data_IF_948921290124
#
_entry.id   IF_948921290124
#
_cell.length_a   1.000
_cell.length_b   1.000
_cell.length_c   1.000
_cell.angle_alpha   90.00
_cell.angle_beta   90.00
_cell.angle_gamma   90.00
#
_symmetry.space_group_name_H-M   'P 1'
#
loop_
_entity.id
_entity.type
_entity.pdbx_description
1 polymer ?
#
# COMPACT_ATOMS: atom_id res chain seq x y z
N UNK A 1 -54.31 -65.74 3.52
CA UNK A 1 -53.08 -66.40 3.25
C UNK A 1 -52.05 -65.70 3.57
N UNK A 2 -51.13 -66.02 4.40
CA UNK A 2 -50.65 -64.71 5.03
C UNK A 2 -48.73 -65.63 4.89
N UNK A 3 -48.11 -65.11 4.05
CA UNK A 3 -46.45 -65.50 3.49
C UNK A 3 -45.69 -64.53 4.35
N UNK A 4 -45.13 -65.80 5.56
CA UNK A 4 -44.23 -65.52 6.57
C UNK A 4 -42.72 -65.54 5.63
N UNK A 5 -42.43 -64.24 5.81
CA UNK A 5 -40.91 -64.10 5.41
C UNK A 5 -39.97 -64.33 6.59
N UNK A 6 -39.23 -65.03 6.16
CA UNK A 6 -38.00 -65.70 6.97
C UNK A 6 -36.78 -64.22 6.91
N UNK A 7 -36.95 -63.73 8.31
CA UNK A 7 -35.65 -62.46 8.75
C UNK A 7 -34.21 -63.32 8.65
N UNK A 8 -33.63 -63.13 7.43
CA UNK A 8 -31.73 -63.25 7.54
C UNK A 8 -31.58 -62.23 8.36
N UNK A 9 -31.08 -62.44 9.59
CA UNK A 9 -29.98 -61.92 10.13
C UNK A 9 -28.50 -61.29 9.66
N UNK A 10 -28.09 -60.06 9.94
CA UNK A 10 -26.71 -59.92 9.89
C UNK A 10 -25.41 -60.51 10.68
N UNK A 11 -24.63 -60.99 10.04
CA UNK A 11 -23.23 -61.42 10.77
C UNK A 11 -22.53 -60.17 11.35
N UNK A 12 -22.12 -60.54 12.72
CA UNK A 12 -20.90 -59.50 13.42
C UNK A 12 -19.90 -58.22 12.58
N UNK A 13 -19.36 -59.55 11.76
CA UNK A 13 -17.86 -59.59 10.69
C UNK A 13 -19.12 -58.46 9.59
N UNK A 14 -19.99 -59.25 8.99
CA UNK A 14 -20.27 -57.85 7.71
C UNK A 14 -20.91 -56.78 8.44
N UNK A 15 -21.02 -56.41 9.69
CA UNK A 15 -21.50 -54.95 10.28
C UNK A 15 -20.28 -54.50 10.45
N UNK A 16 -19.15 -55.47 11.13
CA UNK A 16 -17.73 -54.54 10.87
C UNK A 16 -17.14 -54.49 9.68
N UNK A 17 -17.61 -55.05 8.86
CA UNK A 17 -16.84 -54.85 7.38
C UNK A 17 -17.42 -53.68 6.67
N UNK A 18 -18.66 -53.42 7.03
CA UNK A 18 -19.81 -52.30 6.44
C UNK A 18 -19.66 -51.01 7.12
N UNK A 19 -19.30 -50.88 8.22
CA UNK A 19 -18.81 -49.32 9.25
C UNK A 19 -17.16 -49.23 8.80
N UNK A 20 -16.41 -50.67 8.44
CA UNK A 20 -15.03 -50.11 8.74
C UNK A 20 -14.88 -49.44 6.70
N UNK A 21 -15.94 -49.41 5.76
CA UNK A 21 -15.99 -49.34 4.67
C UNK A 21 -16.65 -48.13 4.51
N UNK A 22 -17.38 -47.64 5.42
CA UNK A 22 -18.31 -46.77 5.73
C UNK A 22 -17.42 -45.26 6.12
N UNK A 23 -16.29 -45.80 7.24
CA UNK A 23 -15.64 -44.76 8.00
C UNK A 23 -14.95 -44.40 6.75
N UNK A 24 -13.78 -45.38 5.93
CA UNK A 24 -13.15 -45.02 5.02
C UNK A 24 -14.01 -44.41 3.83
N UNK A 25 -15.03 -44.04 3.48
CA UNK A 25 -15.62 -43.49 2.35
C UNK A 25 -16.08 -42.07 3.28
N UNK A 26 -16.56 -41.97 4.27
CA UNK A 26 -17.01 -40.64 5.03
C UNK A 26 -15.10 -39.71 5.42
N UNK A 27 -14.30 -40.44 5.56
CA UNK A 27 -12.96 -39.72 5.87
C UNK A 27 -11.99 -39.36 4.23
N UNK A 28 -12.37 -39.84 3.17
CA UNK A 28 -12.12 -39.43 1.99
C UNK A 28 -12.78 -38.51 1.66
N UNK A 29 -14.23 -38.43 1.73
CA UNK A 29 -15.01 -37.24 1.39
C UNK A 29 -14.82 -35.87 2.19
N UNK A 30 -14.70 -35.68 3.42
CA UNK A 30 -14.11 -35.31 4.79
C UNK A 30 -12.58 -34.74 4.15
N UNK A 31 -11.49 -35.40 3.88
CA UNK A 31 -10.18 -34.65 3.43
C UNK A 31 -10.63 -34.09 2.12
N UNK A 32 -11.56 -34.73 0.94
CA UNK A 32 -11.65 -33.72 0.18
C UNK A 32 -12.63 -31.92 0.18
N UNK A 33 -13.03 -32.44 1.21
CA UNK A 33 -13.91 -31.42 1.35
C UNK A 33 -12.69 -30.01 2.67
N UNK A 34 -11.85 -30.99 3.93
CA UNK A 34 -11.07 -30.07 4.06
C UNK A 34 -10.09 -29.31 3.23
N UNK A 35 -9.28 -29.85 2.34
CA UNK A 35 -8.74 -29.56 1.31
C UNK A 35 -9.21 -28.21 0.54
N UNK A 36 -10.55 -28.35 -0.33
CA UNK A 36 -11.27 -27.26 0.18
C UNK A 36 -11.15 -26.01 -0.20
N UNK A 37 -11.54 -26.41 1.60
CA UNK A 37 -11.63 -25.11 2.41
C UNK A 37 -10.75 -24.53 2.39
N UNK A 38 -9.54 -25.34 2.71
CA UNK A 38 -8.11 -25.43 2.76
C UNK A 38 -7.70 -23.40 1.23
N UNK A 39 -7.83 -24.62 0.48
CA UNK A 39 -7.72 -23.64 -1.21
C UNK A 39 -8.49 -22.73 -1.08
N UNK A 40 -9.62 -22.89 -0.40
CA UNK A 40 -10.53 -21.29 -0.98
C UNK A 40 -10.06 -20.36 -0.10
N UNK A 41 -9.77 -20.36 1.33
CA UNK A 41 -9.56 -19.43 2.40
C UNK A 41 -7.86 -18.86 1.69
N UNK A 42 -7.02 -20.10 0.65
CA UNK A 42 -5.86 -19.10 0.71
C UNK A 42 -6.00 -18.33 -0.96
N UNK A 43 -6.74 -18.96 -1.75
CA UNK A 43 -7.67 -17.91 -2.97
C UNK A 43 -7.88 -16.84 -2.29
N UNK A 44 -8.56 -16.37 -1.10
CA UNK A 44 -9.46 -15.35 -0.70
C UNK A 44 -8.11 -14.66 -0.59
N UNK A 45 -7.07 -15.07 0.77
CA UNK A 45 -6.02 -14.18 1.05
C UNK A 45 -5.51 -13.94 0.25
N UNK A 46 -5.09 -14.51 -1.08
CA UNK A 46 -3.96 -13.82 -2.08
C UNK A 46 -5.08 -12.79 -3.01
N UNK A 47 -6.21 -13.22 -3.36
CA UNK A 47 -7.14 -11.75 -3.93
C UNK A 47 -7.30 -10.68 -3.01
N UNK A 48 -7.27 -10.50 -1.81
CA UNK A 48 -7.35 -9.79 -0.54
C UNK A 48 -6.25 -8.84 -1.02
N UNK A 49 -5.00 -9.57 -0.53
CA UNK A 49 -3.61 -8.94 -0.90
C UNK A 49 -3.55 -8.00 -2.17
N UNK A 50 -3.81 -8.91 -3.38
CA UNK A 50 -3.68 -8.18 -4.57
C UNK A 50 -4.87 -7.34 -4.88
N UNK A 51 -5.85 -7.10 -4.08
CA UNK A 51 -6.66 -6.06 -4.41
C UNK A 51 -6.20 -4.77 -3.48
N UNK A 52 -5.59 -4.55 -2.10
CA UNK A 52 -4.77 -3.64 -1.43
C UNK A 52 -3.59 -3.33 -2.04
N UNK A 53 -2.57 -4.05 -2.16
CA UNK A 53 -1.40 -3.90 -3.17
C UNK A 53 -1.72 -2.81 -4.58
N UNK A 54 -2.97 -3.46 -5.24
CA UNK A 54 -3.59 -2.66 -6.37
C UNK A 54 -3.80 -1.14 -5.91
N UNK A 55 -4.67 -1.15 -4.67
CA UNK A 55 -5.15 -0.09 -4.50
C UNK A 55 -4.17 1.34 -3.72
N UNK A 56 -3.34 0.69 -2.89
CA UNK A 56 -1.81 1.15 -2.36
C UNK A 56 -1.13 1.64 -4.08
N UNK A 57 -0.23 0.45 -4.70
CA UNK A 57 0.13 1.21 -6.16
C UNK A 57 -0.51 2.57 -6.63
N UNK A 58 -2.03 2.66 -7.08
CA UNK A 58 -2.54 3.49 -7.61
C UNK A 58 -2.41 4.57 -6.63
N UNK A 59 -2.90 4.45 -5.73
CA UNK A 59 -2.75 5.74 -4.56
C UNK A 59 -1.04 6.40 -4.38
N UNK A 60 -0.40 5.57 -4.57
CA UNK A 60 1.25 6.17 -4.47
C UNK A 60 1.62 6.49 -5.77
N UNK A 61 0.84 5.92 -7.04
CA UNK A 61 1.17 6.54 -8.82
C UNK A 61 0.74 7.72 -8.93
N UNK A 62 -0.87 8.19 -8.05
CA UNK A 62 -1.46 9.17 -8.36
C UNK A 62 -1.24 10.56 -7.35
N UNK A 63 -0.35 10.43 -6.34
CA UNK A 63 0.17 11.54 -5.85
C UNK A 63 1.64 11.42 -5.94
N UNK A 64 2.46 11.00 -6.89
CA UNK A 64 3.66 10.86 -7.20
C UNK A 64 3.40 11.80 -8.36
N UNK A 65 2.96 11.31 -9.50
CA UNK A 65 2.28 11.92 -10.32
C UNK A 65 2.26 13.71 -10.72
N UNK A 66 1.77 13.49 -9.52
CA UNK A 66 1.60 15.39 -8.80
C UNK A 66 2.72 15.99 -8.68
N UNK A 67 4.23 15.01 -8.32
CA UNK A 67 4.72 15.63 -8.25
C UNK A 67 5.50 17.11 -8.83
N UNK A 68 5.88 18.13 -8.40
CA UNK A 68 6.18 19.24 -8.85
C UNK A 68 5.40 20.03 -9.96
N UNK A 69 3.84 19.81 -9.69
CA UNK A 69 2.87 20.47 -9.83
C UNK A 69 3.05 21.92 -9.05
N UNK A 70 2.65 22.79 -9.45
CA UNK A 70 2.26 24.22 -8.83
C UNK A 70 1.14 24.81 -9.72
N UNK A 71 -0.24 25.55 -8.79
CA UNK A 71 -0.59 26.53 -9.47
C UNK A 71 -0.12 27.68 -9.63
N UNK A 72 -0.41 28.45 -11.59
CA UNK A 72 -0.24 29.47 -11.28
C UNK A 72 -0.45 30.10 -12.74
N UNK A 73 -0.23 31.37 -12.72
CA UNK A 73 -1.07 32.62 -13.71
C UNK A 73 0.21 32.74 -14.53
N UNK A 74 -0.31 32.13 -15.76
CA UNK A 74 0.74 32.14 -17.13
C UNK A 74 1.04 33.49 -17.50
N UNK A 75 0.04 34.43 -17.30
CA UNK A 75 0.29 36.37 -17.76
C UNK A 75 1.17 36.91 -16.56
N UNK A 76 1.31 36.39 -15.57
CA UNK A 76 2.00 37.09 -14.64
C UNK A 76 3.30 36.50 -13.78
N UNK A 77 3.41 35.03 -14.05
CA UNK A 77 4.35 34.34 -13.60
C UNK A 77 4.80 33.44 -14.55
N UNK A 78 6.42 32.96 -14.24
CA UNK A 78 7.03 31.53 -15.28
C UNK A 78 6.69 30.29 -13.94
N UNK A 79 7.07 29.35 -15.25
CA UNK A 79 7.35 28.42 -15.12
C UNK A 79 8.75 28.13 -14.18
N UNK A 80 9.70 29.01 -14.55
CA UNK A 80 10.79 29.08 -14.12
C UNK A 80 10.63 29.52 -12.26
N UNK A 81 11.50 29.10 -11.34
CA UNK A 81 11.11 29.42 -10.01
C UNK A 81 10.00 28.42 -9.76
N UNK A 82 9.48 27.32 -9.98
CA UNK A 82 8.87 26.66 -8.76
C UNK A 82 9.33 26.34 -8.46
N UNK A 83 8.77 26.42 -6.62
CA UNK A 83 9.40 25.82 -5.31
C UNK A 83 8.91 24.75 -5.07
N UNK A 84 8.31 23.85 -5.91
CA UNK A 84 7.79 22.52 -5.88
C UNK A 84 8.92 21.44 -6.25
N UNK A 85 9.90 21.85 -7.01
CA UNK A 85 10.96 21.29 -7.63
C UNK A 85 12.05 21.83 -7.37
N UNK A 86 12.28 22.97 -6.29
CA UNK A 86 13.65 23.13 -5.77
C UNK A 86 13.93 22.86 -4.64
N UNK A 87 15.31 22.21 -4.04
CA UNK A 87 15.48 21.67 -2.79
C UNK A 87 14.67 20.62 -2.12
N UNK A 88 14.59 20.70 -1.21
CA UNK A 88 14.12 19.53 -0.55
C UNK A 88 12.52 19.01 -0.72
N UNK A 89 12.06 19.96 -2.16
CA UNK A 89 10.83 19.96 -2.74
C UNK A 89 10.77 19.17 -3.87
N UNK A 90 11.90 18.64 -4.32
CA UNK A 90 12.16 17.90 -5.96
C UNK A 90 12.08 16.67 -5.31
N UNK A 91 11.34 16.02 -6.48
CA UNK A 91 10.86 14.08 -6.48
C UNK A 91 12.39 13.28 -6.36
N UNK A 92 12.53 12.59 -5.25
CA UNK A 92 13.51 12.11 -4.95
C UNK A 92 13.14 11.12 -3.77
N UNK A 93 14.36 10.06 -4.53
CA UNK A 93 14.30 8.82 -3.57
C UNK A 93 15.63 8.86 -2.51
N UNK A 94 15.51 8.11 -1.38
CA UNK A 94 16.53 7.67 -0.62
C UNK A 94 16.40 6.34 0.22
N UNK A 95 17.45 6.16 1.07
CA UNK A 95 16.96 5.28 2.11
C UNK A 95 16.27 5.68 2.90
N UNK A 96 15.11 4.59 3.73
CA UNK A 96 14.69 4.62 5.14
C UNK A 96 16.01 3.86 6.05
N UNK A 97 16.34 4.50 7.29
CA UNK A 97 17.45 4.00 8.30
C UNK A 97 16.95 1.96 8.50
N UNK A 98 17.75 1.36 7.96
CA UNK A 98 17.74 -0.53 7.85
C UNK A 98 16.55 -1.03 7.58
N UNK A 99 16.39 -0.17 6.12
CA UNK A 99 15.60 -1.02 5.18
C UNK A 99 16.81 -0.90 3.41
N UNK A 100 16.24 -1.13 2.58
CA UNK A 100 16.63 -1.10 1.32
C UNK A 100 16.93 0.25 0.49
N UNK A 101 18.01 0.44 -0.20
CA UNK A 101 18.17 1.62 -0.66
C UNK A 101 16.57 2.20 -1.69
N UNK A 102 16.34 3.33 -1.73
CA UNK A 102 15.34 3.85 -2.41
C UNK A 102 14.18 3.31 -1.83
N UNK A 103 14.33 3.20 -0.82
CA UNK A 103 12.62 2.67 0.35
C UNK A 103 12.01 3.70 0.71
N UNK A 104 11.96 4.84 0.41
CA UNK A 104 11.55 6.12 0.62
C UNK A 104 11.49 6.86 -0.91
N UNK A 105 10.51 7.34 -1.29
CA UNK A 105 10.23 8.82 -1.84
C UNK A 105 9.54 9.85 -0.97
N UNK A 106 10.34 11.09 -1.42
CA UNK A 106 9.82 12.52 -0.92
C UNK A 106 9.48 13.80 -2.39
N UNK A 107 8.60 14.01 -2.42
CA UNK A 107 8.38 15.46 -2.79
C UNK A 107 7.24 16.47 -2.39
N UNK A 108 7.21 17.52 -3.58
CA UNK A 108 5.78 18.14 -3.09
C UNK A 108 5.15 18.56 -4.73
N UNK A 109 3.77 19.26 -3.85
CA UNK A 109 3.34 19.78 -4.78
C UNK A 109 2.10 20.61 -4.12
N UNK A 110 1.46 21.43 -4.98
CA UNK A 110 0.51 22.46 -4.50
C UNK A 110 -1.02 22.08 -4.66
N UNK A 111 -1.27 21.28 -3.52
CA UNK A 111 -2.76 20.63 -2.90
C UNK A 111 -3.90 21.90 -3.46
N UNK A 112 -3.86 23.29 -2.36
CA UNK A 112 -5.06 24.27 -2.20
C UNK A 112 -4.82 25.30 -3.07
N UNK A 113 -3.57 25.28 -4.04
CA UNK A 113 -3.74 26.28 -5.07
C UNK A 113 -3.05 27.38 -5.17
N UNK A 114 -2.71 28.14 -4.58
CA UNK A 114 -1.85 29.20 -3.63
C UNK A 114 -0.59 29.60 -4.37
N UNK A 115 0.18 28.54 -4.97
CA UNK A 115 1.45 28.53 -5.74
C UNK A 115 2.20 28.90 -4.26
N UNK A 116 2.36 28.90 -3.20
CA UNK A 116 3.35 28.40 -2.36
C UNK A 116 3.72 27.05 -1.49
N UNK A 117 4.31 26.91 -0.81
CA UNK A 117 4.70 25.17 -0.55
C UNK A 117 4.44 25.75 1.08
N UNK A 118 3.58 24.64 1.33
CA UNK A 118 3.06 24.66 2.62
C UNK A 118 4.49 23.53 3.37
N UNK A 119 4.99 24.08 4.44
CA UNK A 119 5.89 23.40 4.94
C UNK A 119 5.44 23.15 6.38
N UNK A 120 4.27 23.82 7.15
CA UNK A 120 3.84 23.13 8.36
C UNK A 120 4.98 23.44 9.34
N UNK A 121 5.60 24.43 9.08
CA UNK A 121 7.10 24.34 10.10
C UNK A 121 7.52 25.97 10.47
N UNK A 122 6.67 26.68 9.99
CA UNK A 122 7.22 27.97 10.29
C UNK A 122 6.00 28.87 10.40
N UNK A 123 6.56 29.89 11.69
CA UNK A 123 5.76 31.17 11.72
C UNK A 123 5.19 31.95 10.59
N UNK A 124 4.08 32.67 10.59
CA UNK A 124 4.33 33.75 9.26
C UNK A 124 5.41 34.70 8.93
N UNK A 125 6.27 35.42 9.97
CA UNK A 125 7.16 35.67 10.28
C UNK A 125 8.91 35.57 10.05
N UNK A 126 8.67 33.97 9.58
CA UNK A 126 9.89 32.59 9.70
C UNK A 126 9.75 31.72 8.44
N UNK A 127 8.73 31.74 7.53
CA UNK A 127 8.78 31.19 6.51
C UNK A 127 9.73 31.40 4.77
N UNK A 128 10.09 30.81 4.55
CA UNK A 128 11.12 31.16 3.49
C UNK A 128 10.52 31.61 2.44
N UNK A 129 10.80 32.41 1.34
CA UNK A 129 10.28 33.18 0.25
C UNK A 129 9.27 31.91 -0.65
N UNK A 130 7.68 32.01 -0.67
CA UNK A 130 7.45 31.34 -1.46
C UNK A 130 7.16 30.29 -0.72
N UNK A 131 7.11 29.65 0.93
CA UNK A 131 6.36 28.80 1.77
C UNK A 131 5.49 29.66 2.66
N UNK A 132 4.66 28.62 3.27
CA UNK A 132 3.73 29.12 4.24
C UNK A 132 3.54 27.77 5.47
N UNK A 133 2.14 28.62 6.01
CA UNK A 133 2.13 27.75 7.51
C UNK A 133 0.93 26.83 7.66
N UNK A 134 -0.02 26.59 6.65
CA UNK A 134 -1.27 26.53 6.77
C UNK A 134 -1.58 25.12 6.53
N UNK A 135 -1.04 24.85 5.51
CA UNK A 135 -1.04 22.92 5.29
C UNK A 135 0.64 22.70 5.20
N UNK A 136 0.48 21.09 4.88
CA UNK A 136 1.85 20.47 4.31
C UNK A 136 1.29 20.03 3.01
N UNK A 137 2.49 20.48 2.21
CA UNK A 137 2.43 20.38 0.65
C UNK A 137 4.02 19.19 0.55
N UNK A 138 4.64 18.77 1.47
CA UNK A 138 5.92 18.25 1.33
C UNK A 138 5.39 16.63 2.05
N UNK A 139 5.11 16.14 0.56
CA UNK A 139 4.43 14.25 0.80
C UNK A 139 5.78 13.37 0.52
N UNK A 140 4.92 12.22 0.82
CA UNK A 140 6.22 11.27 0.62
C UNK A 140 5.89 9.60 1.18
N UNK A 141 5.89 8.86 0.67
CA UNK A 141 5.99 7.13 0.80
C UNK A 141 7.28 6.59 1.47
N UNK A 142 7.21 5.69 2.42
CA UNK A 142 8.35 4.78 3.04
C UNK A 142 8.18 3.67 3.37
N UNK A 143 8.47 2.80 3.12
CA UNK A 143 8.91 1.36 3.59
C UNK A 143 9.44 1.91 5.36
N UNK A 144 8.52 1.39 6.36
CA UNK A 144 9.13 1.28 8.04
C UNK A 144 8.69 0.29 8.74
N UNK A 145 8.80 -0.96 9.36
CA UNK A 145 8.62 -2.01 10.33
C UNK A 145 7.91 -2.50 9.31
N UNK A 146 8.14 -3.06 7.88
CA UNK A 146 7.49 -4.08 7.00
C UNK A 146 5.68 -3.72 6.70
N UNK A 147 5.78 -2.23 6.97
CA UNK A 147 4.63 -1.40 6.46
C UNK A 147 4.62 0.00 5.83
N UNK A 148 3.74 0.26 5.02
CA UNK A 148 4.05 1.10 3.97
C UNK A 148 3.58 2.70 4.72
N UNK A 149 4.04 3.94 4.74
CA UNK A 149 3.43 5.16 5.59
C UNK A 149 3.52 5.87 4.40
N UNK A 150 2.52 7.21 4.84
CA UNK A 150 2.57 8.07 3.91
C UNK A 150 2.78 9.20 5.00
N UNK A 151 3.53 10.85 4.49
CA UNK A 151 3.69 11.68 5.27
C UNK A 151 3.06 12.35 4.94
N UNK A 152 2.17 13.29 5.94
CA UNK A 152 1.28 14.37 6.23
C UNK A 152 1.58 15.64 7.32
N UNK A 153 2.74 15.60 8.19
CA UNK A 153 3.02 16.82 8.84
C UNK A 153 4.16 17.03 9.19
N UNK A 154 5.11 17.66 9.39
CA UNK A 154 6.06 17.71 10.05
C UNK A 154 7.29 18.39 10.07
N UNK A 155 8.41 18.67 10.73
CA UNK A 155 9.03 19.81 10.89
C UNK A 155 10.70 19.87 9.58
N UNK A 156 10.55 18.87 8.80
CA UNK A 156 11.45 18.26 8.03
C UNK A 156 10.88 18.06 7.09
N UNK A 157 11.41 17.91 5.61
CA UNK A 157 10.74 17.05 4.63
C UNK A 157 12.34 16.04 4.46
N UNK A 158 12.53 14.93 5.00
CA UNK A 158 13.17 13.82 5.39
C UNK A 158 12.47 12.23 5.35
N UNK A 159 13.04 11.72 5.22
CA UNK A 159 12.06 9.79 5.53
C UNK A 159 12.29 9.55 7.46
N UNK A 160 13.06 10.16 7.82
CA UNK A 160 13.68 9.83 9.11
C UNK A 160 13.07 10.67 10.25
N UNK A 161 12.49 11.94 9.50
CA UNK A 161 11.72 12.85 10.39
C UNK A 161 9.88 13.30 9.72
N UNK A 162 9.61 14.29 10.67
CA UNK A 162 8.12 14.43 10.51
C UNK A 162 7.06 13.26 10.93
N UNK A 163 5.14 13.41 10.60
CA UNK A 163 4.87 12.66 11.12
C UNK A 163 4.26 11.43 9.61
N UNK A 164 4.34 10.61 9.88
CA UNK A 164 3.76 9.47 9.00
C UNK A 164 2.68 8.76 9.98
N UNK A 165 1.45 8.31 8.92
CA UNK A 165 0.67 7.22 8.99
C UNK A 165 0.88 5.69 8.13
N UNK A 166 0.51 5.01 8.91
CA UNK A 166 0.51 3.78 8.22
C UNK A 166 -1.15 3.45 7.34
N UNK A 167 -0.50 3.15 5.68
CA UNK A 167 -1.83 2.55 5.35
C UNK A 167 -1.80 1.29 5.08
N UNK A 168 -0.81 0.40 5.33
CA UNK A 168 -0.78 -1.33 4.96
C UNK A 168 -2.00 -1.58 6.50
N UNK A 169 -2.59 -2.48 5.77
CA UNK A 169 -3.36 -3.31 7.15
C UNK A 169 -2.21 -4.41 7.77
N UNK A 170 -3.31 -4.28 8.99
CA UNK A 170 -1.96 -5.38 10.13
C UNK A 170 -1.74 -6.97 9.36
N UNK A 171 -2.73 -7.40 8.41
CA UNK A 171 -2.44 -8.54 8.09
C UNK A 171 -1.70 -8.42 6.53
N UNK A 172 -0.92 -7.74 6.29
CA UNK A 172 -0.08 -7.64 4.85
C UNK A 172 1.38 -7.16 5.63
N UNK A 173 2.23 -8.11 5.35
CA UNK A 173 3.25 -7.12 5.44
C UNK A 173 4.27 -7.03 4.23
N UNK A 174 5.02 -5.37 3.79
CA UNK A 174 5.44 -5.13 2.85
C UNK A 174 6.80 -5.59 3.12
N UNK A 175 7.34 -6.88 2.21
CA UNK A 175 9.31 -6.91 2.60
C UNK A 175 9.85 -6.12 1.51
N UNK A 176 9.59 -5.14 0.39
CA UNK A 176 9.90 -4.50 -0.24
C UNK A 176 9.50 -3.97 -0.81
N UNK A 177 10.20 -2.50 -0.46
CA UNK A 177 9.53 -1.33 -1.83
C UNK A 177 10.74 -0.47 -2.55
N UNK A 178 10.71 -0.14 -3.59
CA UNK A 178 11.78 0.35 -4.45
C UNK A 178 11.61 1.24 -5.24
N UNK A 179 11.88 2.75 -5.40
CA UNK A 179 11.64 3.67 -5.91
C UNK A 179 12.96 3.63 -6.92
N UNK A 180 12.79 3.92 -8.29
CA UNK A 180 13.87 4.05 -9.30
C UNK A 180 13.39 5.29 -9.88
N UNK A 181 14.10 6.34 -10.26
CA UNK A 181 13.86 7.46 -10.77
C UNK A 181 14.63 7.03 -12.17
N UNK A 182 14.12 7.25 -13.25
CA UNK A 182 14.31 6.73 -14.15
C UNK A 182 15.02 8.17 -15.23
N UNK A 183 14.71 9.29 -15.44
CA UNK A 183 14.76 10.18 -15.72
C UNK A 183 14.19 11.33 -14.78
N UNK A 184 15.38 12.25 -14.52
CA UNK A 184 15.26 13.54 -14.46
C UNK A 184 14.66 14.79 -15.67
N UNK A 185 13.40 14.52 -16.02
CA UNK A 185 13.29 15.62 -16.95
C UNK A 185 12.55 16.93 -15.96
N UNK A 186 13.83 18.43 -16.39
CA UNK A 186 14.06 19.56 -15.96
C UNK A 186 13.03 20.00 -17.06
N UNK A 187 11.79 20.10 -17.39
CA UNK A 187 10.48 20.61 -18.96
C UNK A 187 11.11 21.98 -18.28
N UNK A 188 12.44 22.97 -17.60
CA UNK A 188 12.51 24.47 -18.05
C UNK A 188 13.88 24.19 -18.74
N UNK A 189 13.40 24.82 -19.79
CA UNK A 189 14.40 25.29 -21.04
C UNK A 189 15.74 26.44 -19.70
N UNK A 190 16.35 25.88 -19.66
CA UNK A 190 17.85 27.10 -19.37
C UNK A 190 17.45 27.94 -19.81
N UNK A 191 17.04 29.31 -19.08
CA UNK A 191 17.15 30.62 -19.46
C UNK A 191 18.38 31.57 -19.32
#
# INVERSE_FOLDING_TARGET
>A
MLTATFQRGITLVELMLATTLGLIAVAAVLSVYAASVHHGSAQLATAHLHQQLFGLLHLMSTDIRRAGYRQFDVATETVAGNPFVQGENHLRSQAFPDEDDDSCILFAYDLDKDGRVGVGRCDSDTCADNSDTDNVEQFGFRLRNLTIQSRFAGDSSACDSGYWQTLTDTDIEITTLRFRLLEDCTHLLDA
#
